data_IF_820908122220
#
_entry.id   IF_820908122220
#
_cell.length_a   1.000
_cell.length_b   1.000
_cell.length_c   1.000
_cell.angle_alpha   90.00
_cell.angle_beta   90.00
_cell.angle_gamma   90.00
#
_symmetry.space_group_name_H-M   'P 1'
#
loop_
_entity.id
_entity.type
_entity.pdbx_description
1 polymer ?
#
# COMPACT_ATOMS: atom_id res chain seq x y z
N UNK A 1 11.32 13.76 -15.06
CA UNK A 1 9.80 13.93 -14.13
C UNK A 1 10.25 14.08 -12.89
N UNK A 2 9.53 14.87 -11.99
CA UNK A 2 10.34 14.96 -10.73
C UNK A 2 10.53 13.65 -9.86
N UNK A 3 11.10 13.49 -9.09
CA UNK A 3 11.67 12.11 -7.97
C UNK A 3 9.82 12.23 -7.21
N UNK A 4 9.43 12.72 -6.46
CA UNK A 4 8.43 12.07 -6.16
C UNK A 4 6.93 12.01 -6.73
N UNK A 5 7.08 12.58 -8.00
CA UNK A 5 5.82 11.60 -8.88
C UNK A 5 6.79 10.33 -9.64
N UNK A 6 7.71 10.15 -9.74
CA UNK A 6 8.23 8.79 -10.28
C UNK A 6 8.51 8.01 -9.18
N UNK A 7 8.14 7.92 -7.83
CA UNK A 7 7.81 7.30 -6.42
C UNK A 7 6.74 6.93 -6.36
N UNK A 8 5.98 8.33 -6.92
CA UNK A 8 4.21 7.43 -6.97
C UNK A 8 3.90 6.76 -7.96
N UNK A 9 4.54 7.10 -9.23
CA UNK A 9 4.84 5.94 -10.47
C UNK A 9 4.56 4.47 -9.83
N UNK A 10 6.34 4.13 -9.75
CA UNK A 10 6.61 3.25 -9.03
C UNK A 10 5.59 2.48 -8.00
N UNK A 11 5.15 2.78 -7.13
CA UNK A 11 4.11 2.89 -5.77
C UNK A 11 3.09 2.16 -6.61
N UNK A 12 2.27 2.73 -7.53
CA UNK A 12 1.51 2.81 -8.42
C UNK A 12 1.52 1.67 -9.20
N UNK A 13 2.83 1.28 -9.79
CA UNK A 13 3.04 -0.33 -10.73
C UNK A 13 2.73 -1.11 -9.12
N UNK A 14 3.58 -0.85 -8.12
CA UNK A 14 3.92 -2.24 -7.22
C UNK A 14 2.62 -2.23 -6.21
N UNK A 15 1.53 -1.81 -6.59
CA UNK A 15 0.82 -1.86 -6.23
C UNK A 15 -0.51 -2.71 -6.43
N UNK A 16 -0.42 -2.47 -8.29
CA UNK A 16 -1.35 -3.21 -9.15
C UNK A 16 -0.85 -4.41 -9.01
N UNK A 17 0.67 -4.98 -8.93
CA UNK A 17 1.24 -6.02 -8.78
C UNK A 17 0.87 -6.81 -7.84
N UNK A 18 0.94 -6.18 -6.30
CA UNK A 18 0.59 -7.03 -5.58
C UNK A 18 -0.26 -7.08 -5.01
N UNK A 19 -1.92 -6.29 -5.30
CA UNK A 19 -3.50 -5.98 -4.78
C UNK A 19 -3.66 -6.28 -5.91
N UNK A 20 -3.33 -5.95 -7.34
CA UNK A 20 -4.15 -7.15 -8.61
C UNK A 20 -4.50 -7.95 -8.68
N UNK A 21 -3.78 -9.01 -7.85
CA UNK A 21 -4.87 -10.54 -7.43
C UNK A 21 -5.89 -10.64 -6.97
N UNK A 22 -5.77 -9.45 -5.67
CA UNK A 22 -6.45 -9.37 -4.44
C UNK A 22 -8.04 -8.75 -5.42
N UNK A 23 -7.95 -8.16 -6.18
CA UNK A 23 -9.23 -7.59 -6.99
C UNK A 23 -10.24 -8.53 -7.86
N UNK A 24 -9.65 -10.03 -7.93
CA UNK A 24 -10.09 -11.29 -8.60
C UNK A 24 -11.09 -12.09 -7.41
N UNK A 25 -12.27 -12.04 -7.43
CA UNK A 25 -12.79 -13.05 -6.42
C UNK A 25 -12.44 -14.38 -6.27
N UNK A 26 -11.96 -15.01 -7.33
CA UNK A 26 -11.54 -16.21 -6.62
C UNK A 26 -9.94 -16.51 -6.41
N UNK A 27 -9.12 -15.88 -6.91
CA UNK A 27 -7.69 -15.66 -6.63
C UNK A 27 -7.43 -14.80 -5.66
N UNK A 28 -8.26 -13.71 -4.81
CA UNK A 28 -7.54 -13.13 -4.09
C UNK A 28 -8.40 -14.42 -2.54
N UNK A 29 -8.94 -15.02 -2.74
CA UNK A 29 -9.26 -16.71 -2.17
C UNK A 29 -8.56 -17.57 -1.74
N UNK A 30 -7.62 -17.65 -2.83
CA UNK A 30 -6.37 -18.44 -2.80
C UNK A 30 -5.02 -17.84 -1.99
N UNK A 31 -5.50 -16.70 -2.51
CA UNK A 31 -4.25 -16.17 -1.80
C UNK A 31 -4.21 -15.26 -0.29
N UNK A 32 -5.41 -15.66 -0.10
CA UNK A 32 -5.70 -15.20 1.42
C UNK A 32 -5.25 -16.90 2.42
N UNK A 33 -5.95 -17.63 1.36
CA UNK A 33 -5.62 -19.04 2.22
C UNK A 33 -4.01 -19.70 1.95
N UNK A 34 -3.53 -19.21 0.95
CA UNK A 34 -1.93 -19.66 0.95
C UNK A 34 -1.37 -17.98 1.99
N UNK A 35 -1.35 -17.26 2.08
CA UNK A 35 -0.98 -16.41 2.90
C UNK A 35 -1.06 -16.91 4.69
N UNK A 36 -1.94 -17.73 4.99
CA UNK A 36 -2.92 -18.43 6.11
C UNK A 36 -1.67 -19.78 6.55
N UNK A 37 -1.78 -20.48 5.18
CA UNK A 37 -0.82 -21.51 5.63
C UNK A 37 0.78 -21.41 5.12
N UNK A 38 1.08 -20.53 4.91
CA UNK A 38 2.31 -19.63 5.44
C UNK A 38 2.59 -18.96 6.71
N UNK A 39 1.90 -19.14 7.24
CA UNK A 39 1.70 -18.24 8.78
C UNK A 39 2.16 -19.30 9.41
N UNK A 40 1.25 -20.22 9.41
CA UNK A 40 1.03 -21.72 10.08
C UNK A 40 2.45 -22.58 9.78
N UNK A 41 2.76 -22.64 8.61
CA UNK A 41 4.07 -23.19 8.23
C UNK A 41 4.93 -22.25 8.78
N UNK A 42 5.27 -21.19 8.98
CA UNK A 42 6.48 -20.76 9.79
C UNK A 42 6.58 -20.33 11.71
N UNK A 43 5.38 -20.98 11.56
CA UNK A 43 5.12 -20.77 13.47
C UNK A 43 4.44 -19.88 13.74
N UNK A 44 4.38 -18.83 12.99
CA UNK A 44 3.85 -17.31 13.25
C UNK A 44 2.78 -17.16 13.94
N UNK A 45 2.38 -16.35 15.42
CA UNK A 45 0.93 -16.56 15.97
C UNK A 45 -0.07 -15.32 15.44
N UNK A 46 -1.48 -15.55 15.51
CA UNK A 46 -2.41 -15.14 14.88
C UNK A 46 -3.36 -16.54 13.75
N UNK A 47 -4.52 -16.35 14.15
CA UNK A 47 -5.65 -16.86 13.26
C UNK A 47 -6.39 -15.99 12.96
N UNK A 48 -6.66 -16.56 10.89
CA UNK A 48 -7.79 -15.75 10.48
C UNK A 48 -9.20 -16.82 10.17
N UNK A 49 -9.91 -16.53 11.15
CA UNK A 49 -11.32 -17.44 10.93
C UNK A 49 -11.76 -17.05 9.52
N UNK A 50 -11.50 -18.46 8.13
CA UNK A 50 -11.31 -17.66 6.78
C UNK A 50 -12.98 -18.01 6.52
N UNK A 51 -13.92 -16.88 6.64
CA UNK A 51 -15.30 -16.56 6.29
C UNK A 51 -15.24 -15.62 5.20
N UNK A 52 -16.69 -15.87 4.34
CA UNK A 52 -17.55 -15.08 3.12
C UNK A 52 -17.12 -13.82 3.40
N UNK A 53 -17.22 -13.33 4.75
CA UNK A 53 -17.14 -11.32 4.94
C UNK A 53 -15.83 -11.43 4.30
N UNK A 54 -15.02 -11.92 5.25
CA UNK A 54 -13.45 -11.57 4.97
C UNK A 54 -12.76 -11.77 3.33
N UNK A 55 -13.33 -12.82 2.84
CA UNK A 55 -13.18 -12.65 1.00
C UNK A 55 -13.54 -11.67 0.25
N UNK A 56 -15.59 -11.33 0.74
CA UNK A 56 -15.98 -9.84 0.32
C UNK A 56 -14.86 -8.78 0.66
N UNK A 57 -14.15 -8.66 2.03
CA UNK A 57 -13.48 -7.15 2.09
C UNK A 57 -12.44 -7.24 1.46
N UNK A 58 -11.48 -7.91 1.39
CA UNK A 58 -10.72 -8.14 0.67
C UNK A 58 -10.71 -7.91 -0.62
N UNK A 59 -11.66 -8.52 -1.91
CA UNK A 59 -12.13 -8.15 -2.49
C UNK A 59 -11.86 -6.70 -2.73
N UNK A 60 -12.95 -6.26 -1.85
CA UNK A 60 -13.54 -4.69 -2.29
C UNK A 60 -12.25 -3.90 -2.30
N UNK A 61 -11.39 -4.13 -0.84
CA UNK A 61 -10.25 -3.50 -0.59
C UNK A 61 -9.38 -3.26 -1.59
N UNK A 62 -8.99 -4.80 -2.57
CA UNK A 62 -8.41 -4.99 -3.82
C UNK A 62 -8.78 -4.60 -4.98
N UNK A 63 -10.15 -4.20 -5.03
CA UNK A 63 -10.86 -3.29 -6.02
C UNK A 63 -10.56 -1.75 -6.05
N UNK A 64 -10.44 -1.50 -4.74
CA UNK A 64 -10.28 -0.21 -4.15
C UNK A 64 -8.83 0.79 -4.48
N UNK A 65 -7.87 -0.59 -4.12
CA UNK A 65 -6.17 -0.11 -4.34
C UNK A 65 -5.91 -0.14 -5.64
N UNK A 66 -6.50 -1.13 -6.72
CA UNK A 66 -6.03 -1.31 -7.73
C UNK A 66 -6.97 -0.07 -8.68
N UNK A 67 -7.98 0.68 -8.39
CA UNK A 67 -8.51 1.60 -9.03
C UNK A 67 -7.74 3.15 -8.40
N UNK A 68 -6.97 2.69 -7.01
CA UNK A 68 -6.20 4.06 -6.45
C UNK A 68 -4.79 4.43 -7.41
N UNK A 69 -4.45 2.46 -7.63
CA UNK A 69 -3.06 2.56 -8.28
C UNK A 69 -2.98 3.06 -9.70
N UNK A 70 -4.04 2.67 -10.59
CA UNK A 70 -4.82 3.00 -11.81
C UNK A 70 -4.75 4.78 -12.02
N UNK A 71 -5.61 5.40 -10.75
CA UNK A 71 -5.41 6.87 -10.78
C UNK A 71 -4.33 7.46 -10.94
N UNK A 72 -3.84 7.11 -9.73
CA UNK A 72 -2.09 7.52 -9.69
C UNK A 72 -1.36 7.06 -11.42
N UNK A 73 -1.22 6.08 -11.87
CA UNK A 73 -0.54 5.82 -12.96
C UNK A 73 -1.14 6.71 -14.19
N UNK A 74 -2.28 7.19 -14.58
CA UNK A 74 -2.77 7.83 -15.34
C UNK A 74 -2.61 9.67 -15.17
N UNK A 75 -3.12 9.97 -14.12
CA UNK A 75 -2.89 11.13 -13.71
C UNK A 75 -2.00 11.84 -12.20
N UNK A 76 -0.49 11.26 -12.30
CA UNK A 76 0.43 11.89 -11.07
C UNK A 76 0.50 13.08 -11.04
N UNK A 77 -0.21 13.23 -9.69
CA UNK A 77 0.17 14.74 -9.44
C UNK A 77 0.90 14.54 -7.48
N UNK A 78 1.51 16.09 -7.38
CA UNK A 78 1.52 16.23 -5.64
C UNK A 78 1.03 15.95 -4.58
N UNK A 79 -0.50 16.15 -5.14
CA UNK A 79 -1.63 15.62 -4.31
C UNK A 79 -1.98 14.38 -4.07
N UNK A 80 -1.54 13.89 -5.23
CA UNK A 80 -1.75 12.49 -4.69
C UNK A 80 -0.74 11.58 -4.03
N UNK A 81 0.17 12.40 -4.00
CA UNK A 81 1.43 11.97 -2.92
C UNK A 81 0.97 11.69 -1.91
N UNK A 82 0.51 13.30 -1.27
CA UNK A 82 0.18 12.89 0.30
C UNK A 82 -1.22 12.32 0.41
N UNK A 83 -2.20 12.09 -0.54
CA UNK A 83 -2.95 10.82 -0.13
C UNK A 83 -2.71 9.57 0.11
N UNK A 84 -1.63 9.75 -1.09
CA UNK A 84 -0.90 8.01 -0.99
C UNK A 84 -0.34 7.67 0.49
N UNK A 85 0.31 8.75 0.71
CA UNK A 85 1.03 8.81 2.20
C UNK A 85 0.24 8.50 3.20
N UNK A 86 -1.05 9.14 3.42
CA UNK A 86 -1.94 8.97 4.34
C UNK A 86 -2.89 7.29 3.99
N UNK A 87 -3.13 7.26 2.88
CA UNK A 87 -3.63 5.53 2.75
C UNK A 87 -2.80 4.76 3.03
N UNK A 88 -1.21 4.89 3.09
CA UNK A 88 -0.34 3.74 3.64
C UNK A 88 -0.42 3.72 4.85
N UNK A 89 -0.15 5.02 5.12
CA UNK A 89 -0.45 4.89 6.53
C UNK A 89 -1.14 4.44 7.66
N UNK A 90 -2.54 4.63 7.21
CA UNK A 90 -3.72 4.31 7.63
C UNK A 90 -3.79 3.17 7.30
N UNK A 91 -3.62 2.47 6.18
CA UNK A 91 -3.44 0.86 5.54
C UNK A 91 -2.67 -0.09 6.83
N UNK A 92 -1.41 0.71 6.66
CA UNK A 92 -0.15 -0.43 7.93
C UNK A 92 -1.36 0.35 9.53
N UNK A 93 -1.52 0.94 9.77
CA UNK A 93 -2.02 0.87 10.81
C UNK A 93 -3.18 0.00 11.58
N UNK A 94 -4.31 -0.27 10.38
CA UNK A 94 -5.24 -1.23 10.77
C UNK A 94 -4.96 -2.35 10.19
N UNK A 95 -4.00 -2.46 9.64
CA UNK A 95 -2.91 -4.05 9.74
C UNK A 95 -2.71 -4.11 10.89
N UNK A 96 -1.69 -2.97 11.26
CA UNK A 96 -0.95 -3.75 12.64
C UNK A 96 -2.03 -3.56 14.28
N UNK A 97 -2.80 -2.96 13.85
CA UNK A 97 -4.25 -3.64 14.69
C UNK A 97 -4.97 -4.73 14.82
N UNK A 98 -5.12 -5.01 13.27
CA UNK A 98 -5.69 -6.45 13.19
C UNK A 98 -4.86 -7.60 13.96
N UNK A 99 -3.53 -7.56 13.53
CA UNK A 99 -2.68 -8.35 14.21
C UNK A 99 -2.80 -7.88 15.72
N UNK A 100 -3.17 -7.16 16.01
CA UNK A 100 -2.82 -7.07 17.72
C UNK A 100 -4.43 -7.95 18.46
N UNK A 101 -5.20 -7.99 16.80
CA UNK A 101 -6.75 -8.68 17.33
C UNK A 101 -6.52 -10.06 16.81
N UNK A 102 -5.35 -10.61 17.07
CA UNK A 102 -5.14 -11.93 16.50
C UNK A 102 -5.00 -12.05 15.17
N UNK A 103 -4.88 -11.05 14.04
CA UNK A 103 -4.93 -11.61 12.39
C UNK A 103 -3.35 -12.15 12.63
N UNK A 104 -3.27 -12.94 11.38
CA UNK A 104 -1.87 -13.20 10.98
C UNK A 104 -0.79 -12.56 11.29
N UNK A 105 0.57 -12.70 11.63
CA UNK A 105 1.43 -12.03 11.90
C UNK A 105 2.11 -11.77 10.70
N UNK A 106 1.84 -12.92 9.72
CA UNK A 106 2.78 -12.34 8.63
C UNK A 106 2.09 -10.98 7.94
N UNK A 107 1.09 -10.68 7.85
CA UNK A 107 0.56 -9.26 7.45
C UNK A 107 1.25 -7.96 7.66
N UNK A 108 1.99 -7.94 9.16
CA UNK A 108 3.23 -7.25 9.04
C UNK A 108 3.93 -6.74 7.88
N UNK A 109 4.49 -8.21 7.40
CA UNK A 109 5.44 -7.54 6.21
C UNK A 109 4.76 -6.86 5.44
N UNK A 110 3.37 -6.81 5.15
CA UNK A 110 2.53 -5.72 3.76
C UNK A 110 2.17 -4.42 4.95
N UNK A 111 1.93 -4.39 6.12
CA UNK A 111 2.41 -3.14 6.64
C UNK A 111 3.48 -2.81 6.44
N UNK A 112 4.26 -3.40 6.73
CA UNK A 112 6.03 -2.62 6.97
C UNK A 112 6.26 -2.29 5.23
N UNK A 113 5.74 -2.87 4.31
CA UNK A 113 6.41 -2.25 3.05
C UNK A 113 5.23 -1.32 2.80
N UNK A 114 4.43 -1.00 3.48
CA UNK A 114 3.39 0.51 3.27
C UNK A 114 3.81 1.65 4.11
N UNK A 115 3.97 0.85 5.28
CA UNK A 115 5.10 1.94 5.99
C UNK A 115 6.22 3.01 5.27
N UNK A 116 6.75 1.73 4.33
CA UNK A 116 8.14 2.02 4.12
C UNK A 116 8.02 2.83 2.89
N UNK A 117 7.02 2.77 1.84
CA UNK A 117 6.57 3.28 0.85
C UNK A 117 5.96 4.76 1.51
N UNK A 118 5.29 4.56 2.15
CA UNK A 118 4.80 6.25 2.96
C UNK A 118 5.87 6.74 3.52
N UNK A 119 7.31 6.31 4.12
CA UNK A 119 8.31 6.92 4.07
C UNK A 119 8.87 7.79 3.41
N UNK A 120 9.02 7.00 2.19
CA UNK A 120 9.98 7.21 1.18
C UNK A 120 9.21 8.46 0.51
N UNK A 121 7.92 7.92 0.10
CA UNK A 121 7.63 9.28 -0.49
C UNK A 121 7.13 10.64 0.18
N UNK A 122 6.65 10.44 1.61
CA UNK A 122 7.26 11.59 2.64
C UNK A 122 7.95 12.38 2.24
N UNK A 123 9.18 12.33 2.61
CA UNK A 123 10.53 12.05 2.18
C UNK A 123 10.93 12.90 1.13
N UNK A 124 10.61 12.17 0.05
CA UNK A 124 10.92 13.34 -1.13
C UNK A 124 9.92 13.79 -1.58
N UNK A 125 8.35 13.80 -1.23
CA UNK A 125 7.97 15.31 -1.54
C UNK A 125 8.46 16.57 -0.29
N UNK A 126 8.93 16.33 0.87
CA UNK A 126 9.19 17.59 1.76
C UNK A 126 10.78 17.68 1.09
N UNK A 127 11.75 17.26 0.68
CA UNK A 127 12.95 17.49 -0.17
C UNK A 127 12.74 18.19 -1.53
N UNK A 128 11.93 17.52 -2.06
CA UNK A 128 11.83 18.90 -3.20
C UNK A 128 11.20 19.67 -3.03
N UNK A 129 10.58 20.27 -1.76
CA UNK A 129 9.66 21.62 -1.40
C UNK A 129 10.99 22.79 -0.64
N UNK A 130 11.69 22.16 0.15
CA UNK A 130 12.73 22.73 0.30
C UNK A 130 14.54 22.95 -0.46
N UNK A 131 13.70 23.03 -1.78
CA UNK A 131 14.79 23.41 -3.05
C UNK A 131 14.79 24.92 -3.49
N UNK A 132 15.76 25.56 -3.35
CA UNK A 132 15.83 26.85 -3.36
C UNK A 132 15.53 27.68 -4.44
N UNK A 133 14.23 28.21 -4.73
CA UNK A 133 14.07 29.10 -6.11
C UNK A 133 15.53 29.66 -6.01
N UNK A 134 15.98 29.22 -7.58
CA UNK A 134 17.34 29.93 -8.10
C UNK A 134 16.85 31.12 -8.24
N UNK A 135 17.60 32.46 -7.22
CA UNK A 135 17.44 33.82 -7.48
C UNK A 135 17.36 34.19 -8.91
N UNK A 136 15.97 35.50 -9.23
CA UNK A 136 16.42 35.72 -10.52
C UNK A 136 17.99 36.62 -10.60
N UNK A 137 19.03 36.41 -11.23
CA UNK A 137 19.81 37.18 -10.84
C UNK A 137 19.86 38.72 -11.64
N UNK A 138 20.41 39.52 -11.06
CA UNK A 138 20.01 41.10 -11.33
C UNK A 138 20.27 41.26 -13.18
N UNK A 139 18.54 41.34 -13.52
CA UNK A 139 18.85 41.43 -15.19
C UNK A 139 19.35 42.79 -15.80
#
# INVERSE_FOLDING_TARGET
MPEPLRLLRQTGWGDLLLLGPFAIPVVSARLIDLLVWLNEYLGLPGAAETNALLYMLANVMGIFAVSSAVMRLRRPSVDWVYATVLVKFGAAGIILLAISQQAPAILAVVAGADLLTATRLLISVTRHRWRPRPDPGPG
#
